data_IF_455105921001
#
_entry.id   IF_455105921001
#
_cell.length_a   1.000
_cell.length_b   1.000
_cell.length_c   1.000
_cell.angle_alpha   90.00
_cell.angle_beta   90.00
_cell.angle_gamma   90.00
#
_symmetry.space_group_name_H-M   'P 1'
#
loop_
_entity.id
_entity.type
_entity.pdbx_description
1 polymer ?
#
# COMPACT_ATOMS: atom_id res chain seq x y z
N UNK A 1 -27.00 2.68 54.23
CA UNK A 1 -27.78 2.85 52.80
C UNK A 1 -26.07 2.85 52.34
N UNK A 2 -25.66 1.62 51.28
CA UNK A 2 -24.05 0.93 50.98
C UNK A 2 -24.41 1.57 49.18
N UNK A 3 -23.45 2.41 48.83
CA UNK A 3 -23.14 3.07 47.84
C UNK A 3 -22.87 2.33 46.96
N UNK A 4 -22.87 1.65 45.67
CA UNK A 4 -22.19 0.57 45.27
C UNK A 4 -21.99 1.14 43.57
N UNK A 5 -20.40 1.73 44.06
CA UNK A 5 -19.69 2.52 43.19
C UNK A 5 -19.85 1.69 41.53
N UNK A 6 -20.35 2.22 40.44
CA UNK A 6 -19.87 1.42 39.43
C UNK A 6 -18.23 1.72 38.77
N UNK A 7 -17.93 0.23 38.82
CA UNK A 7 -16.39 0.05 37.97
C UNK A 7 -16.77 0.58 36.67
N UNK A 8 -15.56 1.72 36.04
CA UNK A 8 -16.14 1.67 34.67
C UNK A 8 -14.61 1.24 33.97
N UNK A 9 -14.96 -0.08 33.00
CA UNK A 9 -13.78 -0.76 32.38
C UNK A 9 -13.44 -0.19 31.06
N UNK A 10 -13.00 0.95 30.88
CA UNK A 10 -12.53 1.48 29.50
C UNK A 10 -11.93 0.02 28.66
N UNK A 11 -12.37 -0.33 27.79
CA UNK A 11 -12.14 -0.65 27.14
C UNK A 11 -11.05 -0.09 25.93
N UNK A 12 -9.88 -0.74 26.38
CA UNK A 12 -8.74 0.39 24.92
C UNK A 12 -8.54 -0.49 23.90
N UNK A 13 -9.58 -0.52 22.87
CA UNK A 13 -9.88 -1.33 21.60
C UNK A 13 -8.95 -0.64 20.86
N UNK A 14 -7.40 -0.92 20.50
CA UNK A 14 -6.33 -0.38 20.09
C UNK A 14 -6.91 -0.47 18.45
N UNK A 15 -6.81 0.50 18.05
CA UNK A 15 -7.16 0.90 16.08
C UNK A 15 -6.21 0.48 15.75
N UNK A 16 -5.78 -0.71 15.39
CA UNK A 16 -4.28 -1.17 14.51
C UNK A 16 -4.95 -1.31 13.44
N UNK A 17 -3.77 -1.30 11.82
CA UNK A 17 -4.57 -1.53 11.16
C UNK A 17 -4.54 -3.01 11.47
N UNK A 18 -4.96 -3.84 10.03
CA UNK A 18 -5.64 -5.32 10.20
C UNK A 18 -4.43 -6.05 8.98
N UNK A 19 -3.71 -5.06 7.94
CA UNK A 19 -2.72 -5.20 7.16
C UNK A 19 -2.14 -3.78 7.48
N UNK A 20 -0.38 -4.08 7.46
CA UNK A 20 0.11 -3.08 7.08
C UNK A 20 1.30 -3.63 5.99
N UNK A 21 1.84 -3.02 4.87
CA UNK A 21 3.02 -3.69 4.30
C UNK A 21 4.06 -1.86 4.16
N UNK A 22 5.03 -2.39 4.41
CA UNK A 22 5.79 -3.49 4.84
C UNK A 22 5.22 -4.41 6.34
N UNK A 23 5.32 -5.64 6.35
CA UNK A 23 4.89 -6.05 7.95
C UNK A 23 5.46 -5.80 9.03
N UNK A 24 4.50 -5.10 9.91
CA UNK A 24 4.83 -5.09 11.07
C UNK A 24 5.08 -6.01 12.30
N UNK A 25 6.00 -6.51 12.93
CA UNK A 25 6.41 -7.80 14.04
C UNK A 25 4.91 -7.70 14.57
N UNK A 26 3.58 -8.03 14.88
CA UNK A 26 2.63 -8.40 14.90
C UNK A 26 1.75 -9.80 14.83
N UNK A 27 1.72 -10.84 15.92
CA UNK A 27 0.92 -11.35 15.70
C UNK A 27 -0.22 -11.37 14.95
N UNK A 28 -1.05 -10.30 15.35
CA UNK A 28 -1.92 -10.65 14.07
C UNK A 28 -1.97 -9.79 12.88
N UNK A 29 -0.78 -9.45 12.45
CA UNK A 29 -0.25 -9.52 10.92
C UNK A 29 -0.30 -10.89 10.48
N UNK A 30 0.50 -11.72 11.10
CA UNK A 30 0.41 -13.17 10.31
C UNK A 30 -0.88 -13.27 9.70
N UNK A 31 -1.99 -13.58 9.94
CA UNK A 31 -3.06 -14.29 10.10
C UNK A 31 -3.79 -13.33 8.71
N UNK A 32 -3.42 -11.91 8.17
CA UNK A 32 -3.73 -11.47 7.12
C UNK A 32 -2.90 -11.47 5.94
N UNK A 33 -1.91 -11.93 6.30
CA UNK A 33 -0.68 -11.50 5.57
C UNK A 33 -0.52 -11.96 4.31
N UNK A 34 -1.11 -12.99 3.58
CA UNK A 34 -1.00 -13.15 1.71
C UNK A 34 -1.60 -11.70 1.41
N UNK A 35 -0.79 -11.35 0.96
CA UNK A 35 -1.11 -9.85 -0.01
C UNK A 35 -1.90 -10.12 -1.36
N UNK A 36 -2.07 -11.32 -1.91
CA UNK A 36 -2.82 -11.56 -2.76
C UNK A 36 -3.87 -11.92 -2.78
N UNK A 37 -4.60 -11.84 -1.52
CA UNK A 37 -5.66 -11.86 -1.34
C UNK A 37 -6.91 -10.18 -0.97
N UNK A 38 -7.75 -10.30 -1.29
CA UNK A 38 -8.84 -8.62 -1.59
C UNK A 38 -8.89 -8.67 -0.07
N UNK A 39 -8.80 -7.18 0.19
CA UNK A 39 -8.87 -6.19 -1.05
C UNK A 39 -7.92 -5.74 -1.14
N UNK A 40 -6.08 -6.39 -0.60
CA UNK A 40 -4.94 -5.40 -1.04
C UNK A 40 -4.72 -5.25 -2.21
N UNK A 41 -5.11 -6.30 -3.54
CA UNK A 41 -4.53 -5.76 -5.05
C UNK A 41 -5.24 -4.78 -5.38
N UNK A 42 -6.41 -4.89 -4.61
CA UNK A 42 -7.49 -3.89 -5.30
C UNK A 42 -6.99 -2.47 -4.92
N UNK A 43 -6.85 -2.11 -3.75
CA UNK A 43 -6.12 -1.55 -3.04
C UNK A 43 -5.16 -0.59 -3.86
N UNK A 44 -4.10 -1.66 -4.00
CA UNK A 44 -2.73 -1.17 -4.77
C UNK A 44 -3.04 -1.19 -6.02
N UNK A 45 -3.37 -1.68 -7.07
CA UNK A 45 -4.20 -1.34 -8.34
C UNK A 45 -4.81 0.34 -8.32
N UNK A 46 -5.63 0.96 -7.37
CA UNK A 46 -6.56 2.11 -7.42
C UNK A 46 -5.44 3.05 -7.11
N UNK A 47 -4.43 2.31 -5.59
CA UNK A 47 -3.58 3.62 -5.83
C UNK A 47 -2.43 3.98 -6.61
N UNK A 48 -2.20 3.02 -8.11
CA UNK A 48 -0.97 3.32 -8.97
C UNK A 48 -2.10 3.94 -10.21
N UNK A 49 -3.03 3.56 -10.53
CA UNK A 49 -3.83 4.12 -11.47
C UNK A 49 -4.37 5.63 -10.73
N UNK A 50 -4.87 5.86 -9.59
CA UNK A 50 -5.00 7.19 -9.14
C UNK A 50 -3.66 8.10 -9.57
N UNK A 51 -2.69 7.64 -9.10
CA UNK A 51 -1.51 8.32 -8.90
C UNK A 51 -1.28 8.26 -10.40
N UNK A 52 -1.37 7.35 -11.63
CA UNK A 52 -0.78 7.76 -12.60
C UNK A 52 -1.99 8.39 -13.54
N UNK A 53 -2.77 8.41 -13.73
CA UNK A 53 -4.34 9.78 -13.75
C UNK A 53 -3.93 10.69 -13.16
N UNK A 54 -3.92 11.01 -12.16
CA UNK A 54 -3.94 12.21 -11.53
C UNK A 54 -2.07 12.93 -11.10
N UNK A 55 -1.48 12.63 -10.97
CA UNK A 55 0.30 13.13 -11.03
C UNK A 55 0.89 12.71 -12.47
N UNK A 56 0.47 11.94 -13.21
CA UNK A 56 1.15 11.27 -14.70
C UNK A 56 2.33 10.90 -14.32
N UNK A 57 3.44 11.46 -15.38
CA UNK A 57 4.82 11.44 -15.66
C UNK A 57 5.72 9.97 -16.13
N UNK A 58 4.27 9.44 -16.43
CA UNK A 58 4.65 7.73 -17.33
C UNK A 58 3.29 7.53 -18.30
N UNK A 59 3.73 7.16 -19.67
CA UNK A 59 2.92 6.66 -20.90
C UNK A 59 2.60 5.32 -20.59
N UNK A 60 3.42 4.66 -19.74
CA UNK A 60 2.90 3.15 -19.02
C UNK A 60 3.33 3.07 -17.74
N UNK A 61 2.27 2.33 -17.01
CA UNK A 61 2.44 2.34 -15.58
C UNK A 61 3.80 1.48 -15.49
N UNK A 62 4.80 1.81 -14.49
CA UNK A 62 5.63 0.52 -14.31
C UNK A 62 5.86 1.12 -12.76
N UNK A 63 5.85 -0.14 -11.79
CA UNK A 63 5.47 -0.24 -10.04
C UNK A 63 6.59 -1.07 -9.60
N UNK A 64 6.58 -0.59 -8.39
CA UNK A 64 6.91 -1.14 -7.55
C UNK A 64 6.19 -1.05 -6.33
N UNK A 65 6.14 -2.12 -5.37
CA UNK A 65 5.07 -2.27 -4.18
C UNK A 65 5.27 -2.41 -2.68
N UNK A 66 5.47 -2.30 -1.80
CA UNK A 66 5.41 -2.57 -0.16
C UNK A 66 6.33 -3.61 -0.26
N UNK A 67 7.45 -3.95 0.73
CA UNK A 67 8.21 -4.85 1.08
C UNK A 67 7.42 -5.74 1.56
N UNK A 68 8.15 -7.03 1.11
CA UNK A 68 7.13 -8.01 2.18
C UNK A 68 5.95 -8.77 1.28
N UNK A 69 5.40 -8.23 0.11
CA UNK A 69 4.16 -7.97 -1.02
C UNK A 69 4.61 -9.08 -1.78
N UNK A 70 3.97 -10.62 -1.92
CA UNK A 70 4.64 -11.13 -2.79
C UNK A 70 4.03 -11.19 -4.11
N UNK A 71 4.75 -12.06 -5.28
CA UNK A 71 4.58 -12.42 -6.66
C UNK A 71 3.13 -12.19 -7.39
N UNK A 72 2.69 -13.22 -6.91
CA UNK A 72 1.50 -13.15 -7.56
C UNK A 72 0.43 -12.10 -6.56
N UNK A 73 0.65 -11.12 -6.00
CA UNK A 73 -0.21 -9.70 -6.05
C UNK A 73 0.36 -8.60 -7.30
N UNK A 74 1.75 -8.76 -7.22
CA UNK A 74 2.12 -7.95 -8.57
C UNK A 74 1.22 -8.57 -9.52
N UNK A 75 1.02 -9.86 -10.33
CA UNK A 75 0.45 -10.07 -10.88
C UNK A 75 -0.78 -9.75 -11.32
N UNK A 76 -1.40 -10.20 -10.20
CA UNK A 76 -3.16 -9.32 -10.10
C UNK A 76 -3.39 -7.98 -9.93
N UNK A 77 -2.21 -7.41 -9.27
CA UNK A 77 -1.53 -5.84 -9.63
C UNK A 77 -1.58 -5.47 -11.05
N UNK A 78 -0.85 -6.00 -11.74
CA UNK A 78 -1.05 -5.81 -13.31
C UNK A 78 -2.06 -6.05 -14.07
N UNK A 79 -2.86 -6.79 -13.85
CA UNK A 79 -3.66 -7.84 -14.30
C UNK A 79 -5.03 -6.59 -13.84
N UNK A 80 -5.07 -5.36 -13.17
CA UNK A 80 -6.06 -5.42 -12.69
C UNK A 80 -6.30 -3.60 -13.23
N UNK A 81 -5.03 -3.32 -13.20
CA UNK A 81 -4.41 -2.17 -14.02
C UNK A 81 -4.94 -2.26 -15.88
N UNK A 82 -4.46 -3.43 -16.06
CA UNK A 82 -4.18 -3.62 -17.32
C UNK A 82 -3.09 -3.87 -18.31
N UNK A 83 -2.48 -4.03 -17.67
CA UNK A 83 -0.85 -4.39 -18.53
C UNK A 83 0.00 -3.28 -17.71
N UNK A 84 -0.10 -2.99 -17.13
CA UNK A 84 1.37 -2.49 -16.01
C UNK A 84 2.44 -3.51 -15.46
N UNK A 85 3.68 -2.52 -15.43
CA UNK A 85 4.70 -3.98 -15.50
C UNK A 85 5.30 -3.41 -14.32
N UNK A 86 5.67 -4.60 -13.19
CA UNK A 86 6.68 -4.53 -12.39
C UNK A 86 8.06 -4.06 -12.65
N UNK A 87 7.94 -3.17 -11.53
CA UNK A 87 9.62 -2.89 -11.89
C UNK A 87 10.92 -4.03 -11.39
N UNK A 88 11.96 -4.15 -12.54
CA UNK A 88 12.56 -5.34 -11.71
C UNK A 88 14.20 -5.13 -11.65
N UNK A 89 14.46 -3.28 -12.39
CA UNK A 89 15.70 -2.77 -12.57
C UNK A 89 15.93 -1.58 -11.76
N UNK A 90 16.66 -0.83 -10.93
CA UNK A 90 16.88 -0.19 -9.81
C UNK A 90 17.74 0.95 -10.77
N UNK A 91 16.49 1.99 -10.47
CA UNK A 91 16.53 3.46 -11.11
C UNK A 91 15.73 3.27 -12.50
N UNK A 92 15.28 2.28 -12.62
CA UNK A 92 14.00 2.42 -13.55
C UNK A 92 12.60 3.26 -13.07
N UNK A 93 13.06 4.32 -13.95
CA UNK A 93 11.21 5.39 -13.69
C UNK A 93 10.23 4.33 -13.61
N UNK A 94 9.66 4.43 -12.21
CA UNK A 94 8.40 3.90 -11.40
C UNK A 94 7.74 4.41 -10.68
N UNK A 95 6.29 4.39 -10.49
CA UNK A 95 5.43 4.32 -9.46
C UNK A 95 5.95 3.31 -8.24
N UNK A 96 6.37 4.10 -7.11
CA UNK A 96 6.71 2.86 -5.86
C UNK A 96 5.56 2.79 -4.65
N UNK A 97 4.91 2.26 -4.38
CA UNK A 97 4.12 2.26 -2.90
C UNK A 97 4.95 1.88 -1.88
N UNK A 98 5.48 2.55 -1.18
CA UNK A 98 6.38 2.22 -0.37
C UNK A 98 5.57 1.53 1.21
N UNK A 99 4.32 1.73 1.38
CA UNK A 99 3.98 1.62 2.18
C UNK A 99 2.03 1.57 2.02
N UNK A 100 1.39 0.23 2.85
CA UNK A 100 0.17 0.42 2.66
C UNK A 100 -0.53 0.03 4.26
N UNK A 101 -1.25 1.11 4.69
CA UNK A 101 -2.03 0.52 5.95
C UNK A 101 -3.46 0.43 5.52
N UNK A 102 -4.10 -0.71 6.19
CA UNK A 102 -5.59 -1.36 5.70
C UNK A 102 -6.03 -1.65 6.74
N UNK A 103 -7.49 -0.82 6.58
CA UNK A 103 -7.77 -0.95 8.35
C UNK A 103 -9.84 -1.11 7.69
N UNK A 104 -10.68 -1.65 8.24
CA UNK A 104 -12.27 -1.91 8.14
C UNK A 104 -12.19 -0.71 7.25
N UNK A 105 -12.67 -0.66 5.95
CA UNK A 105 -13.35 0.05 5.13
C UNK A 105 -12.33 1.49 4.62
N UNK A 106 -11.23 1.16 5.43
CA UNK A 106 -10.13 2.46 4.88
C UNK A 106 -8.92 2.21 4.79
N UNK A 107 -8.18 2.13 4.19
CA UNK A 107 -6.98 2.24 3.55
C UNK A 107 -6.32 4.04 3.20
N UNK A 108 -4.87 3.40 3.78
CA UNK A 108 -3.67 4.70 3.78
C UNK A 108 -2.77 3.98 2.80
N UNK A 109 -2.37 4.33 1.22
CA UNK A 109 -1.01 4.19 0.89
C UNK A 109 -0.31 5.78 0.41
N UNK A 110 1.23 5.30 0.80
CA UNK A 110 2.41 6.10 0.75
C UNK A 110 2.69 5.59 -0.63
N UNK A 111 2.96 6.59 -1.64
CA UNK A 111 3.64 6.40 -3.11
C UNK A 111 4.65 7.53 -3.53
N UNK A 112 5.57 6.89 -3.71
CA UNK A 112 6.74 7.78 -4.32
C UNK A 112 6.70 7.62 -6.05
N UNK A 113 6.95 9.01 -6.70
CA UNK A 113 5.87 9.19 -8.12
C UNK A 113 6.71 10.39 -8.90
N UNK A 114 7.11 10.39 -10.12
CA UNK A 114 8.02 11.13 -10.84
C UNK A 114 6.82 12.04 -11.02
N UNK A 115 7.69 13.03 -10.85
CA UNK A 115 6.62 14.77 -11.19
C UNK A 115 7.72 15.13 -12.22
N UNK A 116 6.74 16.37 -12.90
CA UNK A 116 7.40 17.39 -13.74
C UNK A 116 9.14 17.50 -13.46
N UNK A 117 9.60 17.38 -14.20
CA UNK A 117 11.00 17.91 -13.90
C UNK A 117 12.12 16.92 -13.73
N UNK A 118 11.57 15.88 -13.95
CA UNK A 118 12.34 14.54 -13.56
C UNK A 118 12.80 14.30 -11.92
N UNK A 119 12.07 14.69 -11.15
CA UNK A 119 12.37 14.22 -9.63
C UNK A 119 11.64 13.64 -9.32
N UNK A 120 11.55 13.34 -7.64
CA UNK A 120 10.15 12.23 -7.49
C UNK A 120 9.41 12.88 -6.08
N UNK A 121 8.27 12.77 -6.24
CA UNK A 121 7.56 13.43 -5.39
C UNK A 121 6.83 12.14 -4.53
N UNK A 122 6.48 12.82 -3.13
CA UNK A 122 5.85 11.60 -2.36
C UNK A 122 3.99 11.82 -1.94
N UNK A 123 3.50 11.45 -2.15
CA UNK A 123 1.68 11.57 -1.28
C UNK A 123 1.88 10.35 -0.53
N UNK A 124 0.28 10.51 0.26
CA UNK A 124 -0.26 9.10 1.32
C UNK A 124 -1.41 9.80 0.43
N UNK A 125 -1.86 8.57 -0.14
CA UNK A 125 -3.23 8.11 -0.85
C UNK A 125 -4.38 7.79 0.10
N UNK A 126 -5.10 8.58 0.47
CA UNK A 126 -6.48 7.83 1.16
C UNK A 126 -7.69 7.11 0.35
N UNK A 127 -8.02 5.65 1.07
CA UNK A 127 -8.92 5.36 0.08
C UNK A 127 -10.11 5.22 1.07
N UNK A 128 -11.09 4.26 0.42
CA UNK A 128 -12.11 3.87 1.50
C UNK A 128 -13.11 3.35 0.89
N UNK A 129 -13.97 2.22 1.14
CA UNK A 129 -15.34 1.31 1.01
C UNK A 129 -16.31 1.43 1.45
N UNK A 130 -17.67 0.82 1.22
CA UNK A 130 -18.44 0.20 2.10
C UNK A 130 -19.23 -0.67 1.53
N UNK A 131 -20.25 -1.22 2.12
CA UNK A 131 -20.70 -2.39 2.01
C UNK A 131 -22.16 -2.24 0.18
N UNK A 132 -21.94 -0.89 -0.35
CA UNK A 132 -22.43 -0.59 -1.36
C UNK A 132 -21.95 0.28 -2.43
N UNK A 133 -20.30 0.23 -2.13
CA UNK A 133 -19.45 1.25 -2.53
C UNK A 133 -18.27 -0.08 -2.61
N UNK A 134 -17.65 -0.01 -3.89
CA UNK A 134 -16.19 -0.39 -3.92
C UNK A 134 -15.05 0.31 -3.63
N UNK A 135 -13.58 0.43 -3.24
CA UNK A 135 -12.61 1.12 -3.00
C UNK A 135 -11.98 2.09 -4.10
N UNK A 136 -12.02 3.13 -3.56
CA UNK A 136 -12.02 4.48 -4.09
C UNK A 136 -11.18 5.50 -3.72
N UNK A 137 -10.10 6.43 -3.66
CA UNK A 137 -9.45 7.52 -3.58
C UNK A 137 -10.63 8.41 -2.93
N UNK A 138 -10.33 8.91 -1.93
CA UNK A 138 -11.32 9.97 -1.13
C UNK A 138 -10.33 11.19 -1.12
N UNK A 139 -8.95 11.25 -0.95
CA UNK A 139 -8.10 12.27 -0.73
C UNK A 139 -6.62 11.77 -1.18
N UNK A 140 -6.17 12.59 -1.48
CA UNK A 140 -4.64 12.79 -1.12
C UNK A 140 -3.60 13.44 -0.17
N UNK A 141 -2.75 13.45 -0.03
CA UNK A 141 -1.85 14.43 0.66
C UNK A 141 -0.41 14.30 0.13
N UNK A 142 -0.08 15.36 -1.13
CA UNK A 142 1.19 15.56 -0.79
C UNK A 142 1.71 15.97 0.23
N UNK A 143 3.21 15.15 0.21
CA UNK A 143 4.47 15.95 1.10
C UNK A 143 5.59 17.05 0.32
N UNK A 144 5.65 17.99 1.03
CA UNK A 144 7.13 18.89 0.46
C UNK A 144 8.41 18.47 0.66
N UNK A 145 8.44 17.00 1.24
CA UNK A 145 9.91 16.32 1.32
C UNK A 145 10.42 15.73 0.64
N UNK A 146 11.67 16.31 -0.07
CA UNK A 146 12.33 15.96 -1.07
C UNK A 146 12.65 14.20 -0.98
N UNK A 147 12.71 13.84 -1.89
CA UNK A 147 12.66 12.31 -2.51
C UNK A 147 14.55 12.26 -2.11
N UNK A 148 15.31 12.07 -1.40
CA UNK A 148 16.22 11.72 -1.79
C UNK A 148 16.82 10.52 -2.33
N UNK A 149 15.81 9.26 -1.75
CA UNK A 149 16.97 7.85 -2.34
C UNK A 149 15.55 7.11 -2.88
N UNK A 150 15.14 6.56 -4.22
CA UNK A 150 14.53 5.98 -4.24
C UNK A 150 14.26 4.50 -3.91
N UNK A 151 13.22 4.11 -4.20
CA UNK A 151 13.04 2.51 -3.49
C UNK A 151 13.70 1.16 -4.81
N UNK A 152 14.56 0.50 -4.05
CA UNK A 152 15.16 -0.20 -5.01
C UNK A 152 13.67 -1.88 -5.38
N UNK A 153 13.73 -2.29 -6.35
CA UNK A 153 13.08 -3.07 -6.85
C UNK A 153 12.75 -4.54 -5.51
N UNK A 154 11.45 -4.54 -5.50
CA UNK A 154 11.06 -5.28 -4.47
C UNK A 154 10.29 -6.48 -4.85
N UNK A 155 10.42 -6.56 -6.36
CA UNK A 155 9.50 -7.52 -6.85
C UNK A 155 10.35 -9.12 -7.11
N UNK A 156 10.04 -9.81 -6.39
CA UNK A 156 10.50 -11.79 -6.12
C UNK A 156 11.12 -11.99 -7.25
N UNK A 157 12.38 -11.99 -7.21
CA UNK A 157 12.78 -12.78 -8.63
C UNK A 157 13.07 -14.39 -8.45
N UNK A 158 12.78 -14.90 -9.44
CA UNK A 158 13.15 -16.91 -9.11
C UNK A 158 13.97 -17.27 -8.00
N UNK A 159 15.13 -15.98 -7.78
CA UNK A 159 15.65 -17.01 -6.62
C UNK A 159 15.95 -16.58 -5.38
N UNK A 160 14.37 -16.10 -4.60
CA UNK A 160 14.46 -15.25 -3.54
C UNK A 160 13.54 -16.19 -2.88
N UNK A 161 13.47 -17.58 -3.51
CA UNK A 161 12.22 -18.53 -2.90
C UNK A 161 13.32 -19.27 -1.36
N UNK A 162 14.19 -18.76 -1.13
CA UNK A 162 15.28 -19.19 -0.03
C UNK A 162 15.51 -19.13 1.88
N UNK A 163 14.99 -17.72 1.97
CA UNK A 163 15.22 -17.28 2.95
C UNK A 163 14.19 -16.95 3.26
N UNK A 164 13.11 -17.85 4.33
CA UNK A 164 12.82 -17.83 5.44
C UNK A 164 12.54 -19.56 6.06
N UNK A 165 13.18 -19.76 6.85
CA UNK A 165 13.00 -20.54 8.18
C UNK A 165 12.81 -20.02 9.57
#
# INVERSE_FOLDING_TARGET
>A
MKYIAPFLIVFVVGCTPIATYPPVENDVALVFSNSSNEPVPTILARTLLYAHEHFGGMDTVVFNLPEGVNKETYTIVSEKIGGAIPMETSGQLAYHVTELRKRPFHAEADIVFPAPGGKYEQATIYLSSSLAQPWSVQRERIWLVPVTTLPTPNFPTSGDVGASR
#
